data_IF_150823578030
#
_entry.id   IF_150823578030
#
_cell.length_a   1.000
_cell.length_b   1.000
_cell.length_c   1.000
_cell.angle_alpha   90.00
_cell.angle_beta   90.00
_cell.angle_gamma   90.00
#
_symmetry.space_group_name_H-M   'P 1'
#
loop_
_entity.id
_entity.type
_entity.pdbx_description
1 polymer ?
#
# COMPACT_ATOMS: atom_id res chain seq x y z
N UNK A 1 3.46 10.49 23.08
CA UNK A 1 3.47 10.28 21.72
C UNK A 1 5.12 9.21 21.78
N UNK A 2 4.85 8.29 20.85
CA UNK A 2 6.28 7.54 20.78
C UNK A 2 7.03 7.98 19.70
N UNK A 3 8.25 8.45 20.15
CA UNK A 3 9.24 8.77 18.84
C UNK A 3 9.89 7.53 18.30
N UNK A 4 9.64 7.43 17.24
CA UNK A 4 10.20 6.63 16.00
C UNK A 4 10.77 6.80 14.71
N UNK A 5 11.61 6.43 14.74
CA UNK A 5 12.26 6.25 12.68
C UNK A 5 11.52 5.78 11.88
N UNK A 6 10.44 6.11 10.97
CA UNK A 6 10.00 5.47 9.94
C UNK A 6 9.76 6.03 8.96
N UNK A 7 9.09 5.29 7.95
CA UNK A 7 9.45 5.80 6.24
C UNK A 7 8.72 7.06 5.77
N UNK A 8 9.24 7.78 5.21
CA UNK A 8 8.39 9.27 4.83
C UNK A 8 7.12 8.94 3.78
N UNK A 9 5.96 9.24 3.94
CA UNK A 9 4.83 9.21 3.11
C UNK A 9 5.50 9.51 1.42
N UNK A 10 4.96 8.79 0.62
CA UNK A 10 5.38 9.45 -0.81
C UNK A 10 4.17 10.09 -1.62
N UNK A 11 3.50 11.42 -1.08
CA UNK A 11 2.24 11.39 -1.53
C UNK A 11 2.28 12.71 -2.09
N UNK A 12 1.17 13.30 -3.47
CA UNK A 12 0.98 14.83 -3.38
C UNK A 12 -0.72 14.80 -4.18
N UNK A 13 -0.68 15.62 -4.95
CA UNK A 13 -2.11 15.20 -5.29
C UNK A 13 -1.91 14.87 -6.62
N UNK A 14 -3.21 14.93 -7.12
CA UNK A 14 -3.03 14.09 -8.60
C UNK A 14 -2.88 12.91 -9.26
N UNK A 15 -2.03 11.78 -8.12
CA UNK A 15 -1.74 10.32 -7.79
C UNK A 15 -2.87 9.63 -8.54
N UNK A 16 -2.53 9.05 -9.43
CA UNK A 16 -3.06 7.71 -9.84
C UNK A 16 -3.69 6.44 -9.01
N UNK A 17 -2.24 6.17 -8.46
CA UNK A 17 -2.27 4.67 -7.32
C UNK A 17 -1.87 5.56 -6.33
N UNK A 18 -2.16 5.09 -5.17
CA UNK A 18 -1.27 4.92 -3.82
C UNK A 18 -1.37 3.56 -3.35
N UNK A 19 0.05 3.03 -3.17
CA UNK A 19 0.32 1.64 -2.37
C UNK A 19 -0.26 2.29 -1.08
N UNK A 20 -0.85 1.22 -0.02
CA UNK A 20 -1.13 1.71 1.08
C UNK A 20 -0.72 0.05 1.98
N UNK A 21 0.27 -0.14 2.53
CA UNK A 21 0.68 -1.18 3.30
C UNK A 21 0.83 -1.41 4.78
N UNK A 22 0.47 -2.50 5.13
CA UNK A 22 0.39 -2.57 6.48
C UNK A 22 1.00 -1.73 7.51
N UNK A 23 1.84 -1.56 7.27
CA UNK A 23 3.54 -1.16 7.91
C UNK A 23 4.77 -0.79 7.26
N UNK A 24 6.17 0.09 7.93
CA UNK A 24 7.19 -0.14 7.31
C UNK A 24 7.96 -1.21 8.08
N UNK A 25 9.02 -2.03 7.41
CA UNK A 25 9.87 -2.81 7.99
C UNK A 25 11.05 -2.11 8.52
N UNK A 26 11.43 -3.50 9.55
CA UNK A 26 12.68 -2.60 10.10
C UNK A 26 13.72 -2.42 8.74
N UNK A 27 14.32 -3.57 7.64
CA UNK A 27 15.04 -3.43 6.93
C UNK A 27 14.59 -1.64 5.85
N UNK A 28 13.41 -1.70 5.56
CA UNK A 28 12.51 -1.05 4.77
C UNK A 28 13.36 0.28 5.41
N UNK A 29 13.12 0.77 6.76
CA UNK A 29 13.20 2.25 7.68
C UNK A 29 14.72 2.39 7.40
N UNK A 30 15.55 1.01 7.84
CA UNK A 30 17.41 1.55 7.96
C UNK A 30 17.69 1.88 6.30
N UNK A 31 17.33 1.26 5.07
CA UNK A 31 17.87 2.39 3.95
C UNK A 31 16.95 3.70 3.65
N UNK A 32 15.45 3.94 3.93
CA UNK A 32 14.84 4.69 3.91
C UNK A 32 14.33 4.27 2.54
N UNK A 33 13.83 3.11 2.05
CA UNK A 33 13.27 3.00 0.63
C UNK A 33 12.39 1.88 1.19
N UNK A 34 10.80 2.30 0.38
CA UNK A 34 10.01 0.56 0.61
C UNK A 34 10.36 -0.53 -0.23
N UNK A 35 9.79 -1.65 0.60
CA UNK A 35 9.77 -2.45 0.22
C UNK A 35 11.45 -3.31 0.08
N UNK A 36 12.20 -2.51 0.72
CA UNK A 36 13.67 -2.82 0.72
C UNK A 36 14.17 -4.01 1.33
N UNK A 37 13.28 -4.86 1.82
CA UNK A 37 13.67 -6.52 2.23
C UNK A 37 14.00 -6.82 0.79
N UNK A 38 14.84 -7.72 0.99
CA UNK A 38 15.46 -8.39 -0.56
C UNK A 38 14.49 -9.69 -1.15
N UNK A 39 14.01 -10.20 0.29
CA UNK A 39 12.82 -10.97 -0.40
C UNK A 39 11.41 -10.60 -0.56
N UNK A 40 11.06 -9.33 0.00
CA UNK A 40 9.83 -9.17 -0.46
C UNK A 40 9.93 -8.68 -1.79
N UNK A 41 8.57 -9.36 -2.52
CA UNK A 41 7.84 -9.23 -3.58
C UNK A 41 7.65 -8.48 -4.48
N UNK A 42 7.15 -7.23 -4.00
CA UNK A 42 6.98 -5.82 -4.11
C UNK A 42 7.29 -5.89 -5.96
N UNK A 43 8.74 -5.34 -5.59
CA UNK A 43 9.57 -4.92 -7.20
C UNK A 43 9.67 -5.61 -8.05
N UNK A 44 9.82 -6.99 -7.74
CA UNK A 44 10.18 -8.21 -8.90
C UNK A 44 8.31 -8.15 -9.46
N UNK A 45 7.36 -8.42 -8.40
CA UNK A 45 6.07 -8.77 -9.35
C UNK A 45 5.89 -7.09 -9.87
N UNK A 46 5.75 -5.86 -9.24
CA UNK A 46 5.63 -4.64 -9.48
C UNK A 46 6.02 -4.21 -11.35
N UNK A 47 7.57 -4.85 -11.36
CA UNK A 47 8.42 -4.54 -12.88
C UNK A 47 7.35 -6.03 -13.59
N UNK A 48 7.20 -7.08 -13.64
CA UNK A 48 6.68 -8.22 -13.86
C UNK A 48 5.07 -7.36 -14.47
N UNK A 49 4.63 -6.56 -13.49
CA UNK A 49 3.06 -6.43 -14.18
C UNK A 49 3.42 -5.47 -15.05
N UNK A 50 4.10 -4.72 -15.29
CA UNK A 50 4.02 -3.79 -16.21
C UNK A 50 3.58 -2.41 -16.52
N UNK A 51 3.20 -2.30 -14.92
CA UNK A 51 2.41 -0.91 -14.06
C UNK A 51 3.11 0.10 -14.99
N UNK A 52 4.48 0.27 -14.95
CA UNK A 52 5.41 1.60 -15.58
C UNK A 52 6.24 0.59 -16.87
N UNK A 53 6.82 1.56 -17.33
CA UNK A 53 7.33 0.83 -18.43
C UNK A 53 8.89 0.78 -18.49
N UNK A 54 9.46 0.48 -17.19
CA UNK A 54 10.85 0.37 -16.81
C UNK A 54 11.01 -0.56 -15.66
N UNK A 55 12.19 -0.95 -15.30
CA UNK A 55 12.43 -2.03 -13.96
C UNK A 55 12.73 -0.83 -13.32
N UNK A 56 12.21 -1.35 -11.97
CA UNK A 56 12.96 -0.17 -10.66
C UNK A 56 13.38 -1.27 -9.58
N UNK A 57 14.39 -0.73 -8.90
CA UNK A 57 14.36 -1.27 -7.60
C UNK A 57 14.52 -0.58 -6.18
N UNK A 58 14.48 -1.16 -4.99
CA UNK A 58 13.87 -0.08 -3.91
C UNK A 58 14.28 0.87 -4.19
N UNK A 59 15.83 1.84 -4.84
CA UNK A 59 16.03 3.30 -4.41
C UNK A 59 15.73 4.10 -5.56
N UNK A 60 14.39 3.43 -6.10
CA UNK A 60 13.75 3.96 -7.53
C UNK A 60 12.45 4.39 -6.86
N UNK A 61 12.05 4.43 -5.53
CA UNK A 61 10.75 4.14 -5.12
C UNK A 61 10.35 5.62 -5.17
N UNK A 62 10.78 6.40 -4.75
CA UNK A 62 10.69 7.95 -5.09
C UNK A 62 10.52 8.43 -6.81
N UNK A 63 11.01 7.61 -7.46
CA UNK A 63 11.14 8.36 -8.71
C UNK A 63 9.31 8.21 -9.56
N UNK A 64 8.50 7.25 -8.68
CA UNK A 64 7.11 6.78 -9.04
C UNK A 64 6.43 7.59 -8.93
N UNK A 65 6.81 8.72 -8.22
CA UNK A 65 6.03 10.20 -8.19
C UNK A 65 5.36 10.82 -9.55
N UNK A 66 6.48 11.21 -10.11
CA UNK A 66 6.49 11.08 -11.76
C UNK A 66 5.52 10.43 -12.61
N UNK A 67 5.32 8.99 -12.16
CA UNK A 67 4.62 8.07 -12.87
C UNK A 67 2.97 8.28 -12.40
N UNK A 68 2.71 9.28 -11.50
CA UNK A 68 1.50 9.35 -10.59
C UNK A 68 0.89 8.40 -9.77
N UNK A 69 2.56 7.39 -9.29
CA UNK A 69 1.95 6.18 -7.72
C UNK A 69 2.92 6.79 -6.50
N UNK A 70 2.18 6.67 -5.72
CA UNK A 70 2.47 7.06 -4.23
C UNK A 70 2.64 5.68 -3.25
N UNK A 71 3.16 6.17 -2.00
CA UNK A 71 3.52 5.11 -0.76
C UNK A 71 2.89 5.77 -0.03
N UNK A 72 1.85 4.69 1.36
CA UNK A 72 2.29 5.13 2.45
C UNK A 72 1.51 3.63 2.87
N UNK A 73 1.37 3.72 4.45
CA UNK A 73 0.98 2.74 5.03
C UNK A 73 -0.53 3.11 5.62
N UNK A 74 -1.20 1.94 6.85
CA UNK A 74 -2.18 2.15 7.82
C UNK A 74 -1.71 2.52 9.00
N UNK A 75 -0.38 1.75 9.19
CA UNK A 75 0.39 2.35 10.55
C UNK A 75 1.81 2.46 10.42
N UNK A 76 2.47 3.83 11.27
CA UNK A 76 3.66 4.46 10.23
C UNK A 76 4.56 3.58 11.53
N UNK A 77 4.02 3.08 12.89
CA UNK A 77 5.21 2.43 13.92
C UNK A 77 6.01 0.89 12.58
N UNK A 78 7.00 1.43 12.89
CA UNK A 78 7.91 0.27 11.80
C UNK A 78 8.13 -1.26 12.87
N UNK A 79 8.02 -2.14 12.51
CA UNK A 79 7.93 -3.72 13.29
C UNK A 79 8.40 -4.86 12.21
N UNK A 80 9.20 -6.03 12.94
CA UNK A 80 10.22 -6.69 12.12
C UNK A 80 8.91 -7.39 11.37
N UNK A 81 8.11 -7.57 12.10
CA UNK A 81 6.60 -8.28 11.47
C UNK A 81 5.55 -7.58 11.77
N UNK A 82 4.72 -7.56 10.51
CA UNK A 82 2.90 -6.77 10.86
C UNK A 82 2.37 -7.72 12.05
N UNK A 83 2.81 -8.97 12.51
CA UNK A 83 2.28 -9.26 13.77
C UNK A 83 2.76 -8.27 15.23
N UNK A 84 3.93 -7.64 15.02
CA UNK A 84 4.25 -6.57 16.04
C UNK A 84 3.19 -5.84 16.18
N UNK A 85 2.46 -5.54 15.14
CA UNK A 85 1.53 -3.78 15.47
C UNK A 85 -0.16 -4.82 16.47
N UNK A 86 -0.20 -3.77 17.60
CA UNK A 86 -1.40 -3.85 18.23
C UNK A 86 -2.53 -2.72 17.98
N UNK A 87 -3.64 -3.12 18.42
CA UNK A 87 -4.37 -2.23 18.59
C UNK A 87 -4.48 -1.14 18.80
N UNK A 88 -3.66 -0.30 19.33
CA UNK A 88 -3.38 1.03 19.28
C UNK A 88 -2.60 1.89 18.58
N UNK A 89 -2.17 0.96 17.66
CA UNK A 89 -1.34 1.78 16.58
C UNK A 89 -2.36 1.52 15.39
N UNK A 90 -2.79 1.16 15.33
CA UNK A 90 -4.56 1.46 14.05
C UNK A 90 -5.08 2.01 14.56
N UNK A 91 -5.85 2.30 16.18
CA UNK A 91 -6.42 3.52 16.49
C UNK A 91 -5.82 4.94 16.10
N UNK A 92 -4.24 4.85 16.50
CA UNK A 92 -3.75 6.14 16.33
C UNK A 92 -3.80 6.09 14.49
N UNK A 93 -3.43 5.78 14.38
CA UNK A 93 -2.72 5.95 12.25
C UNK A 93 -3.95 5.61 11.31
N UNK A 94 -4.76 4.66 11.81
CA UNK A 94 -5.86 4.43 11.05
C UNK A 94 -6.70 5.65 10.19
N UNK A 95 -6.72 6.45 11.25
CA UNK A 95 -7.36 7.76 11.31
C UNK A 95 -6.76 9.03 10.43
N UNK A 96 -5.56 8.67 10.37
CA UNK A 96 -4.62 9.78 9.81
C UNK A 96 -4.61 9.78 8.53
N UNK A 97 -4.69 8.07 8.32
CA UNK A 97 -3.91 7.16 6.95
C UNK A 97 -5.84 8.25 5.85
N UNK A 98 -7.08 8.07 7.00
CA UNK A 98 -8.22 8.54 6.34
C UNK A 98 -7.73 10.03 5.75
N UNK A 99 -7.43 10.62 6.67
CA UNK A 99 -7.37 12.16 6.19
C UNK A 99 -6.08 12.46 5.21
N UNK A 100 -5.29 11.95 4.89
CA UNK A 100 -4.57 11.81 3.58
C UNK A 100 -5.14 11.48 2.49
N UNK A 101 -5.97 10.28 2.67
CA UNK A 101 -6.28 9.77 1.66
C UNK A 101 -7.64 11.06 0.91
N UNK A 102 -7.93 11.73 1.92
CA UNK A 102 -9.32 12.47 1.58
C UNK A 102 -8.21 13.75 0.76
N UNK A 103 -7.12 13.99 1.76
CA UNK A 103 -6.75 15.17 1.35
C UNK A 103 -5.92 15.07 0.05
N UNK A 104 -5.24 14.17 -0.21
CA UNK A 104 -4.40 14.16 -1.33
C UNK A 104 -5.33 13.21 -2.75
N UNK A 105 -6.42 12.78 -2.66
CA UNK A 105 -7.63 12.53 -3.45
C UNK A 105 -6.70 11.24 -4.44
N UNK A 106 -6.14 10.08 -4.20
CA UNK A 106 -5.59 9.49 -5.44
C UNK A 106 -7.00 8.86 -6.18
N UNK A 107 -6.69 8.72 -7.44
CA UNK A 107 -7.34 7.89 -8.15
C UNK A 107 -7.72 6.47 -7.37
N UNK A 108 -7.25 6.18 -6.95
CA UNK A 108 -6.89 4.51 -6.31
C UNK A 108 -6.40 4.36 -5.08
N UNK A 109 -6.42 3.89 -4.13
CA UNK A 109 -5.95 3.45 -2.76
C UNK A 109 -5.64 2.07 -3.22
N UNK A 110 -4.45 1.76 -2.87
CA UNK A 110 -4.26 -0.06 -3.32
C UNK A 110 -3.80 -0.18 -2.08
N UNK A 111 -5.06 -1.29 -1.49
CA UNK A 111 -4.17 -2.01 -0.12
C UNK A 111 -3.49 -3.20 -0.20
N UNK A 112 -2.05 -3.21 0.31
CA UNK A 112 -1.54 -4.51 0.65
C UNK A 112 -2.36 -5.38 1.17
N UNK A 113 -2.91 -6.25 1.03
CA UNK A 113 -3.68 -7.11 1.76
C UNK A 113 -4.92 -7.24 2.69
N UNK A 114 -5.71 -8.06 2.71
CA UNK A 114 -7.09 -8.17 3.12
C UNK A 114 -6.89 -7.15 4.80
N UNK A 115 -5.68 -7.46 5.21
CA UNK A 115 -5.60 -7.71 6.87
C UNK A 115 -5.24 -6.07 7.14
N UNK A 116 -4.27 -5.20 5.93
CA UNK A 116 -4.87 -3.92 5.90
C UNK A 116 -5.65 -3.20 5.49
N UNK A 117 -6.32 -3.76 4.94
CA UNK A 117 -7.99 -3.15 4.80
C UNK A 117 -8.63 -3.30 5.92
N UNK A 118 -9.02 -4.85 5.99
CA UNK A 118 -9.93 -4.72 7.16
C UNK A 118 -9.77 -4.26 8.39
N UNK A 119 -8.48 -3.43 8.98
CA UNK A 119 -7.32 -2.72 9.80
C UNK A 119 -7.89 -1.54 9.54
N UNK A 120 -7.85 -0.98 8.70
CA UNK A 120 -8.23 0.46 7.88
C UNK A 120 -9.81 0.87 8.16
N UNK A 121 -10.51 -0.31 7.94
CA UNK A 121 -12.11 -0.34 7.89
C UNK A 121 -12.47 -0.28 9.35
N UNK A 122 -12.03 -1.13 10.28
CA UNK A 122 -12.47 -1.28 11.29
C UNK A 122 -11.72 0.49 12.39
N UNK A 123 -11.09 0.73 11.85
CA UNK A 123 -10.32 1.77 13.23
C UNK A 123 -10.32 3.35 12.58
N UNK A 124 -10.86 3.41 10.91
CA UNK A 124 -10.98 4.57 10.61
C UNK A 124 -12.17 5.29 10.37
N UNK A 125 -13.12 3.98 10.08
CA UNK A 125 -14.84 3.78 9.59
C UNK A 125 -15.48 3.15 10.34
N UNK A 126 -15.08 2.40 11.10
CA UNK A 126 -15.86 1.79 12.25
C UNK A 126 -16.89 0.69 11.64
N UNK A 127 -16.70 0.02 10.92
CA UNK A 127 -17.02 -0.85 9.97
C UNK A 127 -16.06 -2.15 10.21
N UNK A 128 -16.67 -3.06 10.51
CA UNK A 128 -16.28 -4.20 10.69
C UNK A 128 -16.63 -6.16 9.60
N UNK A 129 -16.04 -5.59 8.54
CA UNK A 129 -16.53 -6.11 7.25
C UNK A 129 -15.43 -7.10 7.00
N UNK A 130 -15.03 -7.96 6.81
CA UNK A 130 -13.72 -8.93 5.98
C UNK A 130 -14.03 -8.78 4.88
N UNK A 131 -12.79 -7.74 4.10
CA UNK A 131 -12.76 -7.68 2.63
C UNK A 131 -12.14 -8.75 1.63
N UNK A 132 -12.28 -8.62 0.22
CA UNK A 132 -12.09 -9.70 -0.82
C UNK A 132 -11.13 -9.06 -1.44
N UNK A 133 -10.28 -9.76 -2.39
CA UNK A 133 -9.41 -9.15 -2.67
C UNK A 133 -9.99 -8.64 -4.12
N UNK A 134 -9.30 -7.38 -4.52
CA UNK A 134 -9.64 -6.93 -5.69
C UNK A 134 -10.35 -5.58 -5.65
N UNK A 135 -11.62 -5.35 -6.54
CA UNK A 135 -11.61 -3.56 -6.73
C UNK A 135 -13.31 -3.82 -5.32
N UNK A 136 -12.89 -2.85 -4.67
CA UNK A 136 -14.01 -2.66 -3.44
C UNK A 136 -15.26 -2.25 -3.88
N UNK A 137 -16.25 -2.26 -3.87
CA UNK A 137 -17.77 -1.32 -3.47
C UNK A 137 -17.74 -0.04 -3.14
N UNK A 138 -16.75 -0.10 -1.92
CA UNK A 138 -16.50 1.15 -0.91
C UNK A 138 -15.77 1.99 -1.59
N UNK A 139 -15.82 3.76 -1.40
CA UNK A 139 -14.56 4.36 -1.71
C UNK A 139 -14.34 5.01 -0.55
N UNK A 140 -13.01 6.05 -0.79
CA UNK A 140 -12.37 6.62 0.55
C UNK A 140 -12.85 7.89 -0.37
N UNK A 141 -13.74 8.81 0.47
CA UNK A 141 -13.67 9.70 -0.79
C UNK A 141 -13.76 9.71 -2.02
N UNK A 142 -13.40 10.24 -3.01
CA UNK A 142 -13.36 10.31 -4.62
C UNK A 142 -12.46 8.72 -4.95
N UNK A 143 -11.33 8.75 -3.86
CA UNK A 143 -10.34 7.35 -4.28
C UNK A 143 -11.49 5.88 -4.28
N UNK A 144 -11.24 5.88 -5.51
CA UNK A 144 -11.69 3.85 -5.67
C UNK A 144 -10.90 3.09 -5.03
N UNK A 145 -11.17 2.13 -4.13
CA UNK A 145 -10.22 0.82 -3.30
C UNK A 145 -9.84 -0.27 -4.01
N UNK A 146 -8.92 -0.36 -4.04
CA UNK A 146 -8.33 -2.13 -4.52
C UNK A 146 -7.18 -2.33 -3.64
N UNK A 147 -7.91 -3.97 -3.71
CA UNK A 147 -6.63 -5.07 -1.89
C UNK A 147 -6.15 -5.52 -3.52
N UNK A 148 -4.99 -5.82 -2.95
CA UNK A 148 -4.48 -6.93 -3.97
C UNK A 148 -3.80 -7.85 -2.33
N UNK A 149 -2.95 -9.15 -3.02
CA UNK A 149 -1.97 -9.86 -1.95
C UNK A 149 -1.23 -8.90 -1.19
N UNK A 150 -0.48 -9.52 -0.27
CA UNK A 150 0.72 -8.86 0.85
C UNK A 150 1.54 -9.76 0.00
N UNK A 151 2.52 -9.23 -0.94
CA UNK A 151 3.90 -8.95 -1.36
C UNK A 151 4.98 -9.20 0.17
N UNK A 152 4.61 -9.56 1.08
CA UNK A 152 5.60 -9.98 2.57
C UNK A 152 6.26 -11.35 1.93
N UNK A 153 7.09 -11.74 2.28
CA UNK A 153 7.74 -13.63 1.86
C UNK A 153 7.29 -13.44 3.10
N UNK A 154 6.54 -13.41 3.76
CA UNK A 154 5.34 -14.36 4.99
C UNK A 154 4.05 -14.56 4.24
N UNK A 155 3.85 -13.90 3.22
CA UNK A 155 2.72 -14.64 2.47
C UNK A 155 2.96 -15.97 1.72
N UNK A 156 3.13 -16.55 1.67
CA UNK A 156 3.32 -18.44 1.34
C UNK A 156 1.94 -18.67 0.08
N UNK A 157 0.95 -18.20 0.50
CA UNK A 157 -0.47 -18.38 -0.52
C UNK A 157 -0.55 -17.83 -1.90
N UNK A 158 0.32 -16.98 -2.00
CA UNK A 158 0.54 -16.49 -3.39
C UNK A 158 2.07 -16.35 -4.01
N UNK A 159 1.67 -17.03 -5.74
CA UNK A 159 3.51 -16.84 -6.09
C UNK A 159 3.38 -15.43 -6.66
N UNK A 160 4.91 -15.00 -7.05
CA UNK A 160 5.32 -13.94 -7.87
C UNK A 160 4.26 -13.45 -8.93
N UNK A 161 3.95 -14.80 -10.04
CA UNK A 161 2.88 -14.46 -10.93
C UNK A 161 1.94 -13.98 -10.69
N UNK A 162 0.98 -14.56 -9.54
CA UNK A 162 -0.17 -14.30 -9.02
C UNK A 162 -0.04 -12.70 -8.80
N UNK A 163 1.02 -12.48 -7.60
CA UNK A 163 1.07 -11.12 -7.19
C UNK A 163 0.90 -10.00 -8.80
N UNK A 164 1.67 -10.64 -9.52
CA UNK A 164 1.85 -9.83 -10.54
C UNK A 164 0.77 -9.49 -11.78
N UNK A 165 0.10 -10.71 -11.85
CA UNK A 165 -1.55 -10.32 -12.21
C UNK A 165 -2.61 -9.76 -11.40
N UNK A 166 -2.31 -9.72 -10.33
CA UNK A 166 -3.21 -8.32 -9.14
C UNK A 166 -2.76 -7.21 -9.76
N UNK A 167 -1.42 -6.99 -9.56
CA UNK A 167 -0.73 -5.40 -10.38
C UNK A 167 -1.80 -5.15 -11.69
N UNK A 168 -0.99 -6.40 -13.08
CA UNK A 168 -1.90 -6.33 -13.51
C UNK A 168 -3.09 -5.28 -14.35
N UNK A 169 -4.20 -6.08 -13.58
CA UNK A 169 -5.67 -5.70 -13.06
C UNK A 169 -5.41 -4.33 -12.58
N UNK A 170 -4.98 -3.96 -11.35
CA UNK A 170 -4.99 -2.73 -11.18
C UNK A 170 -4.61 -1.95 -11.73
N UNK A 171 -3.49 -1.89 -12.95
CA UNK A 171 -3.05 -1.77 -14.11
C UNK A 171 -4.40 -1.02 -15.15
N UNK A 172 -4.98 -2.14 -15.64
CA UNK A 172 -6.65 -1.97 -16.04
C UNK A 172 -7.26 -1.20 -15.44
N UNK A 173 -7.75 -1.13 -13.78
CA UNK A 173 -8.75 0.01 -13.44
C UNK A 173 -7.80 1.04 -13.59
N UNK A 174 -6.31 1.52 -13.39
CA UNK A 174 -5.88 2.86 -13.21
C UNK A 174 -6.07 3.36 -14.95
N UNK A 175 -6.31 2.87 -15.98
CA UNK A 175 -6.26 3.18 -17.26
C UNK A 175 -7.36 3.59 -17.90
N UNK A 176 -8.59 2.50 -17.00
CA UNK A 176 -9.89 3.39 -17.41
C UNK A 176 -9.81 4.46 -16.41
N UNK A 177 -9.81 4.61 -15.77
CA UNK A 177 -9.80 6.02 -14.51
C UNK A 177 -9.33 7.27 -14.99
N UNK A 178 -8.19 7.01 -15.85
CA UNK A 178 -7.37 7.95 -16.08
C UNK A 178 -7.90 8.48 -17.99
N UNK A 179 -7.57 7.40 -18.12
CA UNK A 179 -8.56 7.33 -19.71
C UNK A 179 -9.57 7.96 -20.04
#
# INVERSE_FOLDING_TARGET
MEDFVTLPDHLTTGLDIVFVGLNPSLPSVAVGHYFANPRNRFWPAFNKSGLVNRELSPDGDGSLLADGIGFTDVAKRPTAMGSGLKAADFRQWSPVLKDKLLRYQPRIACFHGVTAYNSYLRYAEDIREKAELGLQERSIGASRVFVTPNPSPANAAYSLDDLAEWYRRLGILRDELVG
#
